data_IF_878434350672
#
_entry.id   IF_878434350672
#
_cell.length_a   1.000
_cell.length_b   1.000
_cell.length_c   1.000
_cell.angle_alpha   90.00
_cell.angle_beta   90.00
_cell.angle_gamma   90.00
#
_symmetry.space_group_name_H-M   'P 1'
#
loop_
_entity.id
_entity.type
_entity.pdbx_description
1 polymer ?
#
# COMPACT_ATOMS: atom_id res chain seq x y z
N UNK A 1 -24.69 -6.83 6.61
CA UNK A 1 -23.87 -6.06 6.50
C UNK A 1 -22.70 -6.14 7.56
N UNK A 2 -22.28 -7.84 8.00
CA UNK A 2 -21.20 -7.89 8.88
C UNK A 2 -19.91 -8.67 8.31
N UNK A 3 -19.29 -8.61 7.09
CA UNK A 3 -18.43 -9.16 6.23
C UNK A 3 -17.93 -7.82 6.01
N UNK A 4 -18.57 -6.56 6.01
CA UNK A 4 -17.60 -5.16 5.05
C UNK A 4 -16.29 -4.67 6.70
N UNK A 5 -17.18 -4.85 8.00
CA UNK A 5 -16.25 -4.50 8.83
C UNK A 5 -14.89 -5.22 9.11
N UNK A 6 -14.81 -6.56 8.98
CA UNK A 6 -13.57 -7.45 8.68
C UNK A 6 -12.92 -6.66 7.58
N UNK A 7 -13.12 -6.12 6.04
CA UNK A 7 -12.22 -6.38 5.24
C UNK A 7 -11.81 -4.62 5.13
N UNK A 8 -12.68 -3.65 5.83
CA UNK A 8 -12.23 -2.58 6.18
C UNK A 8 -11.18 -2.47 7.59
N UNK A 9 -11.10 -3.20 8.90
CA UNK A 9 -10.33 -3.08 9.86
C UNK A 9 -8.98 -3.89 8.99
N UNK A 10 -9.14 -4.90 8.34
CA UNK A 10 -8.08 -5.42 8.36
C UNK A 10 -6.80 -4.18 6.79
N UNK A 11 -7.93 -3.86 5.81
CA UNK A 11 -7.63 -2.55 5.32
C UNK A 11 -6.78 -1.79 5.99
N UNK A 12 -7.54 -1.00 7.17
CA UNK A 12 -6.70 -0.18 7.67
C UNK A 12 -5.60 -0.39 8.68
N UNK A 13 -5.65 -1.44 9.17
CA UNK A 13 -4.80 -2.04 10.03
C UNK A 13 -3.44 -2.21 9.35
N UNK A 14 -3.46 -2.73 7.80
CA UNK A 14 -1.97 -2.37 6.67
C UNK A 14 -1.80 -1.06 6.21
N UNK A 15 -3.00 -0.28 5.95
CA UNK A 15 -2.66 0.92 5.87
C UNK A 15 -2.19 1.78 6.84
N UNK A 16 -1.72 1.43 8.12
CA UNK A 16 -1.23 2.06 8.64
C UNK A 16 0.33 1.93 9.55
N UNK A 17 -0.18 0.55 9.35
CA UNK A 17 1.24 0.08 9.22
C UNK A 17 2.59 0.16 7.82
N UNK A 18 1.96 -0.15 6.62
CA UNK A 18 2.54 0.49 5.22
C UNK A 18 2.95 1.91 5.61
N UNK A 19 2.12 2.78 5.81
CA UNK A 19 2.56 4.60 5.88
C UNK A 19 3.33 4.83 6.85
N UNK A 20 2.96 4.07 8.15
CA UNK A 20 3.88 4.49 9.22
C UNK A 20 5.52 3.70 8.93
N UNK A 21 5.57 2.54 8.24
CA UNK A 21 6.82 2.00 7.81
C UNK A 21 8.04 3.10 6.85
N UNK A 22 6.61 3.61 6.17
CA UNK A 22 6.82 4.18 4.38
C UNK A 22 7.99 5.68 5.30
N UNK A 23 6.83 6.17 6.39
CA UNK A 23 7.25 7.63 7.03
C UNK A 23 8.76 7.65 7.87
N UNK A 24 8.45 6.38 8.56
CA UNK A 24 9.35 6.22 9.53
C UNK A 24 10.94 5.81 8.84
N UNK A 25 10.86 5.41 7.96
CA UNK A 25 12.11 4.68 6.77
C UNK A 25 12.52 6.36 6.55
N UNK A 26 11.97 6.93 5.59
CA UNK A 26 12.16 8.32 4.60
C UNK A 26 12.63 9.32 6.09
N UNK A 27 11.98 9.54 7.38
CA UNK A 27 12.97 10.23 8.27
C UNK A 27 13.94 10.25 8.74
N UNK A 28 14.30 8.64 8.91
CA UNK A 28 15.41 8.43 9.21
C UNK A 28 16.46 8.27 8.13
N UNK A 29 16.21 8.75 6.92
CA UNK A 29 17.03 8.71 5.43
C UNK A 29 17.91 7.58 4.96
N UNK A 30 16.52 6.34 5.49
CA UNK A 30 17.11 5.18 5.16
C UNK A 30 16.93 4.34 3.63
N UNK A 31 15.48 5.05 3.06
CA UNK A 31 14.69 5.05 2.04
C UNK A 31 14.05 6.49 1.78
N UNK A 32 14.31 6.68 0.25
CA UNK A 32 13.56 7.81 -0.37
C UNK A 32 11.98 7.36 -0.49
N UNK A 33 11.14 8.79 -0.51
CA UNK A 33 9.48 7.80 -0.28
C UNK A 33 9.17 7.24 -1.84
N UNK A 34 9.88 6.94 -2.97
CA UNK A 34 9.55 6.98 -3.76
C UNK A 34 10.36 5.48 -3.70
N UNK A 35 11.15 5.18 -3.39
CA UNK A 35 11.33 3.40 -3.16
C UNK A 35 10.40 2.82 -2.43
N UNK A 36 9.92 3.68 -1.41
CA UNK A 36 9.26 3.08 -0.25
C UNK A 36 7.88 2.46 -0.81
N UNK A 37 7.44 3.43 -1.84
CA UNK A 37 6.18 3.39 -2.87
C UNK A 37 5.91 2.28 -3.93
N UNK A 38 7.46 1.79 -4.23
CA UNK A 38 7.87 0.68 -5.33
C UNK A 38 7.65 -0.83 -4.48
N UNK A 39 7.79 -0.90 -3.17
CA UNK A 39 7.94 -1.93 -2.16
C UNK A 39 6.36 -1.96 -2.00
N UNK A 40 5.55 -0.70 -1.85
CA UNK A 40 4.57 -0.96 -1.43
C UNK A 40 3.42 -1.44 -2.42
N UNK A 41 3.86 -0.86 -3.56
CA UNK A 41 3.42 -1.65 -5.26
C UNK A 41 3.22 -2.82 -5.04
N UNK A 42 4.82 -3.57 -4.87
CA UNK A 42 4.70 -4.64 -5.28
C UNK A 42 4.22 -5.59 -3.96
N UNK A 43 4.16 -5.06 -2.60
CA UNK A 43 3.25 -5.99 -1.76
C UNK A 43 2.14 -6.31 -1.41
N UNK A 44 0.90 -5.04 -2.70
CA UNK A 44 -0.46 -5.07 -2.62
C UNK A 44 -0.64 -6.47 -3.26
N UNK A 45 0.10 -6.79 -4.19
CA UNK A 45 -0.65 -8.16 -4.94
C UNK A 45 -0.05 -9.31 -3.82
N UNK A 46 0.93 -9.19 -2.84
CA UNK A 46 0.73 -10.58 -2.05
C UNK A 46 0.37 -10.32 -1.07
N UNK A 47 -0.35 -9.11 -0.46
CA UNK A 47 -0.90 -8.89 0.87
C UNK A 47 -2.47 -9.49 0.33
N UNK A 48 -2.89 -8.94 -0.99
CA UNK A 48 -3.92 -9.76 -1.57
C UNK A 48 -4.30 -11.36 -1.69
N UNK A 49 -3.33 -11.95 -1.95
CA UNK A 49 -3.56 -13.31 -2.22
C UNK A 49 -3.24 -13.76 -0.91
N UNK A 50 -2.47 -13.42 0.16
CA UNK A 50 -2.93 -13.71 1.45
C UNK A 50 -4.35 -13.52 2.71
N UNK A 51 -4.68 -12.43 2.26
CA UNK A 51 -5.92 -11.63 2.99
C UNK A 51 -7.25 -12.60 1.79
N UNK A 52 -6.88 -12.95 0.37
CA UNK A 52 -7.36 -13.69 -0.02
C UNK A 52 -7.79 -15.02 0.19
N UNK A 53 -6.87 -15.38 0.78
CA UNK A 53 -6.67 -16.86 1.38
C UNK A 53 -7.54 -16.95 2.42
N UNK A 54 -6.99 -16.32 3.69
CA UNK A 54 -7.90 -16.63 4.88
C UNK A 54 -9.32 -16.04 4.61
N UNK A 55 -9.83 -15.03 3.76
CA UNK A 55 -11.56 -14.66 3.46
C UNK A 55 -11.89 -15.49 3.15
N UNK A 56 -11.18 -16.62 2.45
CA UNK A 56 -11.62 -17.60 1.45
C UNK A 56 -12.00 -18.91 2.44
N UNK A 57 -11.13 -19.33 2.84
CA UNK A 57 -11.34 -20.11 4.20
C UNK A 57 -12.53 -19.82 5.29
N UNK A 58 -12.35 -18.24 5.79
CA UNK A 58 -13.35 -17.95 6.62
C UNK A 58 -15.16 -18.51 6.24
N UNK A 59 -15.28 -17.74 4.67
CA UNK A 59 -16.36 -17.59 3.86
C UNK A 59 -16.81 -19.20 3.73
N UNK A 60 -15.57 -20.31 3.12
CA UNK A 60 -16.21 -21.73 3.09
C UNK A 60 -16.70 -21.95 4.34
N UNK A 61 -16.30 -21.96 5.98
CA UNK A 61 -16.19 -22.97 6.66
C UNK A 61 -17.77 -21.99 7.23
N UNK A 62 -18.39 -20.78 6.62
CA UNK A 62 -19.62 -20.58 6.37
C UNK A 62 -20.73 -20.56 6.13
N UNK A 63 -19.94 -21.84 4.91
CA UNK A 63 -21.11 -22.27 3.71
C UNK A 63 -20.88 -21.65 2.29
N UNK A 64 -19.82 -20.40 2.22
CA UNK A 64 -20.13 -19.56 1.20
C UNK A 64 -19.73 -19.76 -0.12
N UNK A 65 -19.70 -19.35 -0.80
CA UNK A 65 -19.24 -20.00 -2.56
C UNK A 65 -17.96 -18.95 -2.80
N UNK A 66 -17.14 -18.26 -1.77
CA UNK A 66 -16.06 -18.18 -2.34
C UNK A 66 -15.75 -16.76 -2.93
N UNK A 67 -16.66 -15.86 -3.21
CA UNK A 67 -17.15 -14.78 -4.27
C UNK A 67 -16.69 -13.73 -3.42
N UNK A 68 -17.35 -13.33 -2.45
CA UNK A 68 -17.27 -12.44 -1.71
C UNK A 68 -15.73 -12.17 -1.00
N UNK A 69 -14.92 -13.30 -0.49
CA UNK A 69 -13.71 -13.35 -0.31
C UNK A 69 -12.75 -12.78 -1.29
N UNK A 70 -12.83 -13.19 -2.26
CA UNK A 70 -11.88 -12.99 -3.54
C UNK A 70 -12.30 -11.50 -4.15
N UNK A 71 -13.60 -10.93 -3.82
CA UNK A 71 -13.78 -9.71 -3.99
C UNK A 71 -12.97 -8.64 -3.37
N UNK A 72 -13.22 -9.19 -1.77
CA UNK A 72 -12.64 -8.20 -0.79
C UNK A 72 -10.94 -8.39 -1.17
N UNK A 73 -10.75 -9.59 -1.48
CA UNK A 73 -8.83 -9.57 -1.37
C UNK A 73 -8.56 -8.23 -2.71
N UNK A 74 -9.00 -8.50 -3.77
CA UNK A 74 -9.21 -7.96 -4.76
C UNK A 74 -8.97 -6.39 -4.17
N UNK A 75 -10.10 -5.82 -3.99
CA UNK A 75 -10.30 -4.63 -3.13
C UNK A 75 -8.96 -3.88 -2.02
N UNK A 76 -8.58 -4.83 -1.48
CA UNK A 76 -7.22 -4.47 -0.69
C UNK A 76 -5.97 -4.45 -1.66
N UNK A 77 -5.86 -5.19 -2.08
CA UNK A 77 -4.75 -5.42 -3.25
C UNK A 77 -4.67 -3.66 -3.74
N UNK A 78 -6.07 -3.60 -5.07
CA UNK A 78 -5.69 -2.35 -5.09
C UNK A 78 -5.66 -0.96 -4.58
N UNK A 79 -6.21 -1.06 -3.00
CA UNK A 79 -6.38 -0.18 -2.11
C UNK A 79 -4.43 0.25 -1.73
N UNK A 80 -4.28 -1.14 -2.22
CA UNK A 80 -2.93 -1.06 -1.75
C UNK A 80 -1.87 -0.41 -2.44
N UNK A 81 -1.72 -1.13 -3.81
CA UNK A 81 -0.94 -0.77 -5.03
C UNK A 81 -1.33 1.18 -5.39
N UNK A 82 -2.80 1.29 -4.91
CA UNK A 82 -2.85 2.72 -5.24
C UNK A 82 -2.17 3.96 -3.76
N UNK A 83 -1.90 3.60 -3.03
CA UNK A 83 -0.91 3.60 -2.35
C UNK A 83 0.15 3.64 -2.32
N UNK A 84 0.61 2.35 -2.94
CA UNK A 84 2.37 2.58 -3.46
C UNK A 84 2.34 3.54 -4.44
N UNK A 85 1.55 3.89 -5.65
CA UNK A 85 1.53 4.68 -6.59
C UNK A 85 1.71 6.27 -6.01
N UNK A 86 0.77 6.81 -4.83
CA UNK A 86 0.85 7.64 -4.69
C UNK A 86 2.05 7.92 -4.14
N UNK A 87 2.75 6.91 -2.86
CA UNK A 87 4.43 7.54 -2.67
C UNK A 87 5.23 7.23 -3.82
N UNK A 88 5.31 6.76 -4.82
CA UNK A 88 5.91 6.71 -6.21
C UNK A 88 5.80 8.22 -6.34
N UNK A 89 4.53 8.97 -6.89
CA UNK A 89 4.59 10.31 -7.52
C UNK A 89 4.89 11.37 -6.11
N UNK A 90 4.52 11.30 -5.33
CA UNK A 90 5.09 11.83 -4.15
C UNK A 90 6.80 12.49 -4.21
N UNK A 91 7.12 10.74 -3.48
CA UNK A 91 8.71 10.93 -3.92
C UNK A 91 9.15 10.98 -4.67
N UNK A 92 8.82 11.39 -6.33
CA UNK A 92 9.57 11.38 -7.20
C UNK A 92 9.54 13.69 -7.44
N UNK A 93 8.22 13.40 -7.42
CA UNK A 93 8.47 14.90 -7.19
C UNK A 93 9.72 15.61 -5.99
N UNK A 94 9.36 15.09 -5.32
CA UNK A 94 10.64 15.63 -3.94
C UNK A 94 11.68 15.57 -4.57
N UNK A 95 12.34 14.54 -5.54
CA UNK A 95 13.41 14.08 -6.11
C UNK A 95 13.93 15.50 -7.27
N UNK A 96 12.86 15.47 -8.31
CA UNK A 96 12.73 16.40 -9.27
C UNK A 96 13.12 17.95 -8.67
N UNK A 97 11.84 18.49 -7.91
CA UNK A 97 11.98 19.55 -6.92
C UNK A 97 13.41 19.66 -6.63
N UNK A 98 14.39 18.74 -5.56
CA UNK A 98 15.78 19.03 -4.94
C UNK A 98 16.21 19.10 -6.29
N UNK A 99 16.44 18.59 -7.25
CA UNK A 99 17.30 18.68 -8.10
C UNK A 99 17.35 19.85 -9.00
N UNK A 100 16.06 20.54 -9.33
CA UNK A 100 16.27 22.25 -10.17
C UNK A 100 16.74 22.91 -9.03
N UNK A 101 15.92 22.79 -7.89
CA UNK A 101 16.84 23.96 -6.82
C UNK A 101 18.62 23.90 -6.57
N UNK A 102 18.64 22.74 -6.45
CA UNK A 102 19.86 22.15 -6.50
C UNK A 102 21.24 23.37 -7.87
N UNK A 103 20.47 22.62 -8.94
CA UNK A 103 20.78 23.23 -10.30
C UNK A 103 20.87 24.82 -10.59
N UNK A 104 19.88 25.34 -10.02
CA UNK A 104 19.67 27.34 -9.45
C UNK A 104 20.84 27.74 -8.97
N UNK A 105 21.52 26.95 -7.89
CA UNK A 105 22.32 27.55 -6.86
C UNK A 105 23.87 27.27 -7.18
N UNK A 106 24.04 26.61 -8.11
CA UNK A 106 25.32 26.31 -8.60
C UNK A 106 25.49 27.08 -9.49
N UNK A 107 24.26 28.16 -10.65
CA UNK A 107 24.52 28.85 -11.20
C UNK A 107 24.29 30.52 -10.77
N UNK A 108 24.96 30.63 -9.58
CA UNK A 108 24.62 32.03 -8.92
C UNK A 108 26.37 32.09 -8.32
#
# INVERSE_FOLDING_TARGET
>A
MSGDGLVWSVLISILIVLNLSAVLLYRKGKMPLWGSGLIIGILGPIIALISGSIFLKIDHSMGGEGFGAAFSAAFIGFVIVGNGILYLIVGLLIVITKFIRKRQLDQR
#
